data_IF_798229334354
#
_entry.id   IF_798229334354
#
_cell.length_a   1.000
_cell.length_b   1.000
_cell.length_c   1.000
_cell.angle_alpha   90.00
_cell.angle_beta   90.00
_cell.angle_gamma   90.00
#
_symmetry.space_group_name_H-M   'P 1'
#
loop_
_entity.id
_entity.type
_entity.pdbx_description
1 polymer ?
#
# COMPACT_ATOMS: atom_id res chain seq x y z
N UNK A 1 -55.26 -34.60 -26.04
CA UNK A 1 -55.18 -35.82 -26.97
C UNK A 1 -54.46 -36.50 -26.26
N UNK A 2 -53.85 -37.51 -26.89
CA UNK A 2 -53.77 -39.14 -26.49
C UNK A 2 -52.67 -38.94 -26.10
N UNK A 3 -52.33 -39.91 -25.29
CA UNK A 3 -52.29 -41.02 -24.51
C UNK A 3 -51.59 -42.51 -24.62
N UNK A 4 -51.01 -42.52 -23.23
CA UNK A 4 -50.20 -44.36 -22.58
C UNK A 4 -49.40 -44.36 -23.77
N UNK A 5 -48.75 -45.78 -23.27
CA UNK A 5 -48.52 -46.87 -22.25
C UNK A 5 -46.63 -46.94 -22.68
N UNK A 6 -46.26 -47.00 -21.28
CA UNK A 6 -46.14 -48.22 -20.02
C UNK A 6 -45.89 -49.43 -19.83
N UNK A 7 -44.91 -50.12 -19.71
CA UNK A 7 -44.39 -51.39 -19.31
C UNK A 7 -43.62 -51.64 -18.05
N UNK A 8 -43.62 -52.91 -17.06
CA UNK A 8 -43.37 -52.72 -16.04
C UNK A 8 -42.63 -54.44 -15.97
N UNK A 9 -41.46 -54.53 -15.08
CA UNK A 9 -41.26 -55.42 -13.93
C UNK A 9 -40.55 -55.27 -13.10
N UNK A 10 -40.39 -55.00 -11.34
CA UNK A 10 -40.87 -56.38 -10.73
C UNK A 10 -39.54 -57.63 -10.77
N UNK A 11 -39.61 -57.77 -9.74
CA UNK A 11 -40.21 -58.43 -8.28
C UNK A 11 -39.23 -58.18 -6.94
N UNK A 12 -39.38 -58.92 -5.68
CA UNK A 12 -39.11 -57.68 -4.64
C UNK A 12 -37.82 -58.18 -3.69
N UNK A 13 -37.81 -57.78 -2.17
CA UNK A 13 -37.34 -58.04 -1.12
C UNK A 13 -37.13 -59.76 -0.31
N UNK A 14 -36.56 -59.93 -0.02
CA UNK A 14 -36.81 -60.17 1.90
C UNK A 14 -35.47 -60.60 2.45
N UNK A 15 -35.72 -60.18 4.20
CA UNK A 15 -35.05 -60.14 5.05
C UNK A 15 -35.22 -61.50 6.21
N UNK A 16 -34.05 -62.22 6.85
CA UNK A 16 -34.32 -63.06 7.39
C UNK A 16 -33.50 -62.50 8.59
N UNK A 17 -34.05 -62.72 9.89
CA UNK A 17 -33.30 -62.57 11.13
C UNK A 17 -33.72 -63.48 12.16
N UNK A 18 -32.28 -64.31 12.21
CA UNK A 18 -32.52 -65.82 13.18
C UNK A 18 -32.03 -65.39 14.05
N UNK A 19 -32.58 -65.84 15.30
CA UNK A 19 -32.18 -66.03 16.82
C UNK A 19 -32.17 -67.29 17.12
N UNK A 20 -30.97 -68.43 17.63
CA UNK A 20 -30.93 -69.32 18.23
C UNK A 20 -29.81 -69.40 19.49
N UNK A 21 -30.28 -69.88 20.49
CA UNK A 21 -29.58 -70.01 21.87
C UNK A 21 -29.12 -71.63 22.07
N UNK A 22 -27.92 -71.28 22.62
CA UNK A 22 -27.01 -72.59 23.81
C UNK A 22 -26.49 -73.77 22.66
N UNK A 23 -25.47 -73.92 23.03
CA UNK A 23 -25.00 -74.42 24.21
C UNK A 23 -23.01 -74.56 24.36
N UNK A 24 -23.13 -74.35 25.66
CA UNK A 24 -21.31 -74.15 25.76
C UNK A 24 -20.99 -75.90 25.71
N UNK A 25 -19.86 -76.38 24.52
CA UNK A 25 -19.12 -77.32 24.93
C UNK A 25 -17.80 -77.19 24.63
N UNK A 26 -17.18 -77.80 26.21
CA UNK A 26 -15.57 -77.48 26.89
C UNK A 26 -15.02 -78.69 25.57
N UNK A 27 -14.64 -78.16 24.73
CA UNK A 27 -13.77 -78.86 24.18
C UNK A 27 -11.85 -77.97 23.92
N UNK A 28 -10.95 -78.91 24.49
CA UNK A 28 -9.67 -78.11 24.79
C UNK A 28 -8.50 -78.06 23.36
N UNK A 29 -8.62 -77.40 22.53
CA UNK A 29 -7.49 -77.74 21.91
C UNK A 29 -6.23 -77.23 22.08
N UNK A 30 -5.43 -78.71 21.82
CA UNK A 30 -3.77 -78.73 21.97
C UNK A 30 -3.13 -77.33 22.05
N UNK A 31 -1.96 -77.19 22.96
CA UNK A 31 -0.73 -75.95 22.75
C UNK A 31 0.00 -75.75 21.62
N UNK A 32 -0.63 -75.56 20.41
CA UNK A 32 -0.08 -75.19 19.01
C UNK A 32 1.19 -74.06 19.45
N UNK A 33 2.23 -74.53 19.51
CA UNK A 33 3.31 -73.31 19.93
C UNK A 33 3.08 -72.44 18.55
N UNK A 34 2.45 -72.38 17.62
CA UNK A 34 2.83 -71.21 16.58
C UNK A 34 3.56 -70.24 16.72
N UNK A 35 4.61 -69.88 16.31
CA UNK A 35 6.09 -69.04 16.37
C UNK A 35 5.17 -67.83 15.58
N UNK A 36 4.80 -66.65 16.72
CA UNK A 36 4.42 -65.14 15.74
C UNK A 36 5.59 -65.11 15.07
N UNK A 37 5.36 -64.35 13.74
CA UNK A 37 6.61 -64.00 13.04
C UNK A 37 7.28 -62.86 13.98
N UNK A 38 8.16 -63.01 14.07
CA UNK A 38 8.79 -61.26 14.57
C UNK A 38 8.46 -60.41 13.66
N UNK A 39 8.26 -59.14 14.39
CA UNK A 39 8.07 -58.00 13.24
C UNK A 39 9.88 -58.09 12.81
N UNK A 40 10.23 -58.30 11.81
CA UNK A 40 11.43 -57.58 10.97
C UNK A 40 11.11 -55.73 10.92
N UNK A 41 12.08 -55.63 12.10
CA UNK A 41 11.76 -53.72 12.05
C UNK A 41 12.42 -53.65 10.52
N UNK A 42 11.71 -52.85 9.47
CA UNK A 42 12.96 -52.65 8.79
C UNK A 42 13.95 -51.36 9.13
N UNK A 43 15.03 -51.65 8.99
CA UNK A 43 16.09 -50.74 9.88
C UNK A 43 16.44 -50.13 9.02
N UNK A 44 15.51 -48.07 9.50
CA UNK A 44 15.47 -47.23 8.68
C UNK A 44 16.58 -46.59 8.87
N UNK A 45 18.17 -46.71 8.55
CA UNK A 45 19.31 -46.26 8.37
C UNK A 45 19.57 -45.07 7.74
N UNK A 46 18.06 -44.47 7.44
CA UNK A 46 18.17 -43.15 6.95
C UNK A 46 19.32 -42.37 7.97
N UNK A 47 20.74 -42.54 7.93
CA UNK A 47 21.02 -41.83 8.88
C UNK A 47 21.99 -40.45 8.42
N UNK A 48 21.55 -39.87 6.49
CA UNK A 48 21.51 -38.66 5.90
C UNK A 48 20.74 -38.02 7.23
N UNK A 49 21.84 -36.53 7.91
CA UNK A 49 21.36 -35.61 8.42
C UNK A 49 21.23 -35.09 7.62
N UNK A 50 20.00 -33.85 6.96
CA UNK A 50 19.57 -33.26 6.41
C UNK A 50 20.72 -32.78 6.56
N UNK A 51 21.90 -32.19 4.79
CA UNK A 51 22.90 -30.95 5.71
C UNK A 51 22.51 -30.04 4.74
N UNK A 52 21.69 -29.20 5.42
CA UNK A 52 21.56 -27.53 5.13
C UNK A 52 22.62 -26.88 4.53
N UNK A 53 23.28 -26.32 3.49
CA UNK A 53 24.23 -25.73 3.52
C UNK A 53 24.50 -24.82 4.86
N UNK A 54 25.44 -23.97 5.56
CA UNK A 54 25.28 -22.54 6.38
C UNK A 54 25.40 -21.73 5.41
N UNK A 55 24.94 -20.81 5.95
CA UNK A 55 24.50 -19.40 5.37
C UNK A 55 25.70 -18.92 4.30
N UNK A 56 25.48 -18.43 3.19
CA UNK A 56 26.77 -17.91 2.31
C UNK A 56 27.25 -16.65 3.08
N UNK A 57 28.46 -16.36 2.86
CA UNK A 57 28.98 -15.32 3.16
C UNK A 57 28.65 -13.75 2.88
N UNK A 58 27.55 -13.75 1.66
CA UNK A 58 26.77 -12.89 1.22
C UNK A 58 25.77 -12.97 2.08
N UNK A 59 25.08 -13.73 3.04
CA UNK A 59 24.24 -13.85 3.84
C UNK A 59 24.16 -13.07 4.82
N UNK A 60 25.60 -13.42 5.46
CA UNK A 60 25.93 -12.68 6.96
C UNK A 60 26.80 -10.97 6.76
N UNK A 61 27.29 -10.97 5.48
CA UNK A 61 27.45 -9.41 5.41
C UNK A 61 26.41 -8.81 5.06
N UNK A 62 24.87 -9.17 4.07
CA UNK A 62 23.56 -8.41 3.60
C UNK A 62 22.65 -8.63 5.94
N UNK A 63 23.12 -9.49 6.29
CA UNK A 63 22.11 -9.41 7.62
C UNK A 63 22.93 -8.51 8.34
N UNK A 64 24.26 -8.15 8.65
CA UNK A 64 24.78 -6.85 9.19
C UNK A 64 24.58 -5.84 8.18
N UNK A 65 24.55 -5.86 7.57
CA UNK A 65 23.84 -3.54 6.24
C UNK A 65 22.49 -4.05 6.91
N UNK A 66 21.74 -4.99 6.94
CA UNK A 66 20.14 -4.72 7.30
C UNK A 66 20.21 -4.54 8.98
N UNK A 67 20.85 -5.02 9.73
CA UNK A 67 20.93 -4.73 11.23
C UNK A 67 21.47 -3.15 11.44
N UNK A 68 22.35 -2.87 10.46
CA UNK A 68 23.36 -1.58 10.61
C UNK A 68 21.75 -0.60 10.36
N UNK A 69 21.37 -0.77 9.53
CA UNK A 69 20.47 0.30 8.77
C UNK A 69 19.31 0.35 9.91
N UNK A 70 19.04 -0.71 10.10
CA UNK A 70 17.38 -0.84 10.89
C UNK A 70 17.73 -0.15 12.36
N UNK A 71 19.39 0.18 12.80
CA UNK A 71 19.38 0.84 13.87
C UNK A 71 19.37 2.26 13.72
N UNK A 72 20.09 2.27 12.29
CA UNK A 72 20.00 3.90 12.54
C UNK A 72 18.74 4.69 11.87
N UNK A 73 17.76 4.24 11.30
CA UNK A 73 16.03 4.27 11.33
C UNK A 73 15.15 4.34 12.71
N UNK A 74 15.83 3.78 14.16
CA UNK A 74 15.44 3.33 15.43
C UNK A 74 16.27 4.61 15.95
N UNK A 75 17.19 4.63 15.80
CA UNK A 75 18.18 5.66 16.47
C UNK A 75 17.66 7.45 16.21
N UNK A 76 17.14 7.40 14.71
CA UNK A 76 16.19 8.48 14.18
C UNK A 76 14.96 8.30 14.89
N UNK A 77 14.69 9.53 15.55
CA UNK A 77 13.24 9.35 16.38
C UNK A 77 11.94 9.78 15.65
N UNK A 78 12.45 9.85 14.58
CA UNK A 78 11.04 10.21 13.48
C UNK A 78 10.41 8.57 12.93
N UNK A 79 10.72 7.58 13.15
CA UNK A 79 9.73 6.42 13.38
C UNK A 79 9.41 6.10 14.46
N UNK A 80 9.69 6.25 15.42
CA UNK A 80 8.46 6.20 16.82
C UNK A 80 7.62 7.15 17.16
N UNK A 81 7.71 8.17 16.57
CA UNK A 81 6.76 9.70 17.06
C UNK A 81 5.50 9.99 15.66
N UNK A 82 4.81 9.41 16.02
CA UNK A 82 3.28 10.00 15.18
C UNK A 82 3.64 11.74 15.16
N UNK A 83 4.28 11.99 14.16
CA UNK A 83 3.89 13.99 13.53
C UNK A 83 2.76 14.43 14.37
N UNK A 84 3.29 15.53 15.40
CA UNK A 84 2.03 16.24 15.78
C UNK A 84 1.00 17.30 15.01
N UNK A 85 1.35 17.27 13.54
CA UNK A 85 0.43 17.70 12.79
C UNK A 85 -0.73 16.50 12.41
N UNK A 86 0.05 15.11 12.48
CA UNK A 86 -1.18 13.97 11.94
C UNK A 86 -1.89 13.66 13.27
N UNK A 87 -1.65 13.80 14.20
CA UNK A 87 -1.66 13.43 15.43
C UNK A 87 -3.61 14.20 15.73
N UNK A 88 -3.07 15.41 15.53
CA UNK A 88 -3.43 17.16 15.32
C UNK A 88 -4.61 16.75 14.64
N UNK A 89 -4.65 16.12 13.35
CA UNK A 89 -5.67 15.85 12.68
C UNK A 89 -6.47 15.24 13.27
N UNK A 90 -5.79 13.47 13.91
CA UNK A 90 -6.65 12.11 14.16
C UNK A 90 -7.53 12.35 15.43
N UNK A 91 -6.76 13.64 16.33
CA UNK A 91 -7.43 13.74 17.21
C UNK A 91 -8.82 14.78 16.62
N UNK A 92 -8.59 15.91 16.13
CA UNK A 92 -9.83 16.80 16.19
C UNK A 92 -11.06 16.55 14.71
N UNK A 93 -10.04 15.61 13.87
CA UNK A 93 -11.25 15.54 12.59
C UNK A 93 -11.70 14.30 12.25
N UNK A 94 -13.21 14.22 12.08
CA UNK A 94 -14.43 13.36 11.80
C UNK A 94 -14.48 12.32 11.59
N UNK A 95 -12.77 11.42 11.15
CA UNK A 95 -12.14 10.38 10.27
C UNK A 95 -12.06 9.43 11.74
N UNK A 96 -12.20 8.03 10.99
CA UNK A 96 -11.75 6.87 11.78
C UNK A 96 -10.97 6.15 10.66
N UNK A 97 -9.81 6.25 10.75
CA UNK A 97 -8.32 5.97 10.51
C UNK A 97 -8.58 4.34 10.08
N UNK A 98 -8.03 3.60 9.30
CA UNK A 98 -7.58 2.03 8.63
C UNK A 98 -7.01 2.45 8.06
N UNK A 99 -5.62 1.53 8.73
CA UNK A 99 -4.65 0.83 7.77
C UNK A 99 -4.33 -0.81 8.36
N UNK A 100 -3.69 -1.21 7.50
CA UNK A 100 -2.70 -2.55 8.03
C UNK A 100 -1.33 -2.18 8.00
N UNK A 101 -0.41 -2.88 8.32
CA UNK A 101 0.73 -3.59 8.30
C UNK A 101 1.10 -3.92 6.78
N UNK A 102 2.23 -3.94 6.01
CA UNK A 102 2.42 -4.47 5.24
C UNK A 102 1.52 -4.32 3.94
N UNK A 103 0.81 -3.29 4.28
CA UNK A 103 -0.39 -3.05 2.65
C UNK A 103 -0.33 -1.25 2.62
N UNK A 104 -0.11 -0.80 1.49
CA UNK A 104 0.15 0.34 1.08
C UNK A 104 -0.88 1.51 0.91
N UNK A 105 -2.40 0.96 0.87
CA UNK A 105 -3.14 1.39 1.30
C UNK A 105 -3.66 2.29 2.42
N UNK A 106 -3.82 3.60 2.58
CA UNK A 106 -4.30 4.01 3.74
C UNK A 106 -6.25 4.61 3.48
N UNK A 107 -6.47 4.43 4.42
CA UNK A 107 -8.52 4.41 4.64
C UNK A 107 -8.85 5.19 5.58
N UNK A 108 -9.13 6.41 4.99
CA UNK A 108 -9.75 7.34 6.25
C UNK A 108 -11.43 7.28 6.03
N UNK A 109 -12.42 6.81 7.12
CA UNK A 109 -13.72 6.70 6.83
C UNK A 109 -14.24 7.68 7.44
N UNK A 110 -16.10 8.46 7.33
CA UNK A 110 -16.56 9.20 7.62
C UNK A 110 -17.77 8.68 7.97
N UNK A 111 -19.36 8.96 8.44
CA UNK A 111 -20.66 9.31 7.86
C UNK A 111 -20.93 10.72 8.30
N UNK A 112 -22.26 11.23 6.88
CA UNK A 112 -22.32 12.41 6.99
C UNK A 112 -23.63 12.67 6.58
N UNK A 113 -24.69 12.54 7.81
CA UNK A 113 -26.06 11.96 7.56
C UNK A 113 -26.50 10.84 7.63
N UNK A 114 -27.01 10.59 5.96
CA UNK A 114 -27.31 9.68 5.09
C UNK A 114 -26.16 9.09 4.29
N UNK A 115 -24.94 9.96 4.01
CA UNK A 115 -23.95 9.53 3.37
C UNK A 115 -22.68 8.36 3.91
N UNK A 116 -22.21 7.89 3.27
CA UNK A 116 -21.13 7.06 3.67
C UNK A 116 -20.05 7.85 3.04
N UNK A 117 -18.68 8.35 3.81
CA UNK A 117 -17.76 8.30 2.72
C UNK A 117 -16.30 7.84 3.48
N UNK A 118 -15.55 7.76 1.98
CA UNK A 118 -14.40 6.82 2.31
C UNK A 118 -13.21 7.72 1.06
N UNK A 119 -12.24 8.51 2.51
CA UNK A 119 -10.90 8.56 1.58
C UNK A 119 -10.37 7.85 1.63
N UNK A 120 -8.98 7.31 0.03
CA UNK A 120 -8.29 6.53 0.67
C UNK A 120 -6.92 7.10 -0.53
N UNK A 121 -5.67 6.78 -0.30
CA UNK A 121 -4.77 7.42 -0.24
C UNK A 121 -3.44 6.22 -0.53
N UNK A 122 -2.38 6.29 -1.42
CA UNK A 122 -1.25 5.17 -1.10
C UNK A 122 0.08 5.47 -1.27
N UNK A 123 0.59 4.84 -0.05
CA UNK A 123 2.51 5.40 -0.35
C UNK A 123 2.93 5.25 -1.45
N UNK A 124 2.75 4.27 -2.32
CA UNK A 124 3.58 3.94 -3.42
C UNK A 124 2.88 5.81 -5.02
N UNK A 125 2.26 6.00 -4.33
CA UNK A 125 2.31 7.51 -5.64
C UNK A 125 3.10 8.31 -5.01
N UNK A 126 4.27 8.34 -4.12
CA UNK A 126 5.75 8.95 -3.68
C UNK A 126 6.58 8.53 -5.14
N UNK A 127 6.43 7.10 -5.36
CA UNK A 127 7.34 6.63 -5.87
C UNK A 127 7.07 6.14 -7.20
N UNK A 128 5.93 6.97 -8.13
CA UNK A 128 5.66 6.92 -9.42
C UNK A 128 6.10 8.02 -10.14
N UNK A 129 6.32 8.95 -9.22
CA UNK A 129 6.71 10.59 -9.54
C UNK A 129 7.92 10.69 -10.19
N UNK A 130 7.99 10.50 -11.59
CA UNK A 130 9.12 10.06 -12.80
C UNK A 130 10.08 11.23 -12.64
N UNK A 131 11.37 10.99 -12.48
CA UNK A 131 12.95 11.86 -12.47
C UNK A 131 12.75 13.27 -13.43
N UNK A 132 11.91 13.59 -14.26
CA UNK A 132 11.74 14.13 -15.48
C UNK A 132 11.01 15.59 -14.82
N UNK A 133 10.68 15.69 -13.63
CA UNK A 133 10.10 16.85 -12.79
C UNK A 133 11.32 17.50 -12.43
N UNK A 134 12.39 17.15 -11.80
CA UNK A 134 13.49 17.59 -11.34
C UNK A 134 14.40 18.83 -12.75
N UNK A 135 14.59 17.79 -14.17
CA UNK A 135 15.30 18.10 -14.93
C UNK A 135 15.29 19.30 -15.92
N UNK A 136 13.57 19.95 -15.28
CA UNK A 136 13.04 21.07 -16.00
C UNK A 136 13.28 22.24 -14.75
N UNK A 137 13.85 22.39 -13.60
CA UNK A 137 14.53 23.10 -13.06
C UNK A 137 16.07 23.76 -12.78
N UNK A 138 16.28 23.21 -13.98
CA UNK A 138 18.03 23.31 -14.22
C UNK A 138 18.03 24.08 -15.42
N UNK A 139 17.22 23.98 -15.92
CA UNK A 139 17.02 24.52 -17.54
C UNK A 139 17.18 25.79 -18.27
N UNK A 140 16.75 26.72 -16.84
CA UNK A 140 16.66 27.92 -18.05
C UNK A 140 17.13 29.20 -17.07
N UNK A 141 18.43 29.17 -16.83
CA UNK A 141 19.37 29.79 -16.57
C UNK A 141 20.53 30.22 -17.95
N UNK A 142 20.01 29.86 -19.00
CA UNK A 142 20.85 30.19 -20.10
C UNK A 142 20.67 31.18 -21.47
N UNK A 143 19.75 32.63 -21.35
CA UNK A 143 19.23 33.59 -21.61
C UNK A 143 20.99 34.73 -21.07
N UNK A 144 21.56 35.20 -22.11
CA UNK A 144 22.41 36.78 -22.45
C UNK A 144 22.67 37.20 -21.42
N UNK A 145 24.05 36.36 -20.84
CA UNK A 145 25.61 36.77 -20.53
C UNK A 145 26.14 37.15 -21.74
N UNK A 146 25.96 38.92 -22.19
CA UNK A 146 26.30 39.47 -23.43
C UNK A 146 27.83 39.37 -23.63
N UNK A 147 27.93 39.66 -24.77
CA UNK A 147 29.70 39.08 -25.25
C UNK A 147 30.81 39.97 -24.92
N UNK A 148 31.27 40.26 -24.07
CA UNK A 148 32.79 40.87 -23.66
C UNK A 148 33.61 39.86 -22.91
N UNK A 149 34.11 38.95 -24.03
CA UNK A 149 35.63 39.36 -24.19
C UNK A 149 36.36 38.21 -24.75
N UNK A 150 36.87 38.90 -26.44
CA UNK A 150 38.02 37.88 -27.06
C UNK A 150 39.26 37.79 -26.82
N UNK A 151 39.98 36.72 -26.64
CA UNK A 151 41.39 37.05 -26.27
C UNK A 151 42.49 37.15 -27.12
N UNK A 152 43.14 37.58 -27.13
CA UNK A 152 44.68 37.80 -27.34
C UNK A 152 44.96 38.77 -28.20
N UNK A 153 45.98 39.81 -27.09
CA UNK A 153 47.29 40.33 -27.91
C UNK A 153 47.99 40.51 -26.29
N UNK A 154 48.99 40.19 -26.05
CA UNK A 154 50.60 40.71 -25.61
C UNK A 154 50.36 41.52 -24.63
N UNK A 155 50.40 41.22 -23.57
CA UNK A 155 50.81 42.01 -22.23
C UNK A 155 50.94 41.34 -20.98
N UNK A 156 52.17 41.46 -20.52
CA UNK A 156 51.87 41.12 -19.01
C UNK A 156 51.96 41.91 -17.46
N UNK A 157 50.77 41.61 -17.27
CA UNK A 157 50.11 42.70 -15.73
C UNK A 157 50.24 41.09 -14.78
N UNK A 158 50.65 41.77 -13.51
CA UNK A 158 50.34 40.87 -12.28
C UNK A 158 49.13 41.00 -11.36
N UNK A 159 48.88 39.49 -11.66
CA UNK A 159 47.48 39.44 -10.57
C UNK A 159 48.13 40.33 -9.30
N UNK A 160 47.58 40.30 -8.36
CA UNK A 160 47.58 40.61 -6.72
C UNK A 160 47.05 39.28 -6.26
N UNK A 161 47.46 38.88 -5.03
CA UNK A 161 46.40 38.13 -4.62
C UNK A 161 45.03 38.94 -4.07
N UNK A 162 43.87 37.81 -4.40
CA UNK A 162 42.54 38.91 -4.09
C UNK A 162 42.48 39.00 -2.52
N UNK A 163 41.77 40.01 -2.07
CA UNK A 163 41.95 40.85 -0.99
C UNK A 163 41.07 39.64 0.20
N UNK A 164 40.97 38.92 1.28
CA UNK A 164 39.93 38.36 1.77
C UNK A 164 38.94 38.80 3.10
N UNK A 165 37.43 38.93 2.22
CA UNK A 165 36.46 39.33 2.67
C UNK A 165 36.82 38.42 4.29
N UNK A 166 36.44 39.71 4.98
CA UNK A 166 36.57 39.11 6.46
C UNK A 166 35.36 38.55 6.73
N UNK A 167 35.26 37.71 7.78
CA UNK A 167 34.30 37.41 8.63
C UNK A 167 33.07 38.08 9.30
N UNK A 168 33.29 39.80 9.17
CA UNK A 168 32.47 40.68 10.30
C UNK A 168 31.95 40.88 9.22
N UNK A 169 31.96 41.06 7.52
CA UNK A 169 30.96 41.61 6.52
C UNK A 169 29.97 40.22 6.27
N UNK A 170 30.15 39.91 6.83
CA UNK A 170 28.52 38.08 6.65
C UNK A 170 27.64 38.66 7.63
N UNK A 171 26.83 39.97 6.96
CA UNK A 171 25.58 40.63 7.95
C UNK A 171 24.69 39.97 7.52
N UNK A 172 24.30 38.40 8.06
CA UNK A 172 22.62 38.04 8.20
C UNK A 172 22.24 37.75 6.68
N UNK A 173 22.88 36.79 6.09
CA UNK A 173 22.09 35.73 5.45
C UNK A 173 21.15 35.07 5.90
N UNK A 174 20.25 35.33 6.19
CA UNK A 174 18.93 34.25 6.09
C UNK A 174 18.83 33.71 5.06
N UNK A 175 19.61 32.59 5.02
CA UNK A 175 19.08 31.46 4.08
C UNK A 175 16.89 31.60 4.08
N UNK A 176 16.89 31.76 3.11
CA UNK A 176 15.04 31.92 2.59
C UNK A 176 15.35 30.14 2.14
N UNK A 177 14.82 29.38 3.46
CA UNK A 177 14.44 27.77 2.97
C UNK A 177 13.63 27.55 1.95
N UNK A 178 14.10 27.36 0.27
CA UNK A 178 13.41 27.25 -0.36
C UNK A 178 12.83 26.57 -0.75
N UNK A 179 11.18 26.79 -0.34
CA UNK A 179 9.70 26.08 -0.11
C UNK A 179 9.84 24.58 -0.76
N UNK A 180 10.51 23.33 -0.37
CA UNK A 180 10.43 22.34 -0.76
C UNK A 180 9.14 21.97 -1.46
N UNK A 181 8.66 21.91 -2.74
CA UNK A 181 7.62 21.91 -3.49
C UNK A 181 6.66 20.32 -2.85
N UNK A 182 5.47 20.62 -2.21
CA UNK A 182 4.86 18.97 -2.02
C UNK A 182 4.41 18.41 -2.94
N UNK A 183 5.00 17.52 -2.29
CA UNK A 183 4.61 16.07 -3.59
C UNK A 183 2.90 16.19 -3.78
N UNK A 184 2.80 15.41 -4.93
CA UNK A 184 1.47 16.08 -5.65
C UNK A 184 0.94 14.54 -5.09
N UNK A 185 -0.22 14.15 -4.15
CA UNK A 185 -0.79 12.86 -3.35
C UNK A 185 -1.88 12.73 -3.80
N UNK A 186 -2.03 11.77 -4.79
CA UNK A 186 -3.52 11.01 -4.99
C UNK A 186 -4.18 10.96 -4.25
N UNK A 187 -5.52 11.26 -4.22
CA UNK A 187 -6.48 11.06 -2.68
C UNK A 187 -7.77 10.56 -3.61
N UNK A 188 -8.59 10.00 -3.70
CA UNK A 188 -9.54 8.83 -4.25
C UNK A 188 -10.93 9.02 -3.26
N UNK A 189 -12.30 9.78 -3.59
CA UNK A 189 -13.08 10.36 -2.22
C UNK A 189 -14.23 9.42 -2.89
N UNK A 190 -14.52 8.72 -1.85
CA UNK A 190 -15.82 7.52 -2.32
C UNK A 190 -17.17 8.36 -1.28
N UNK A 191 -17.83 8.25 -2.17
CA UNK A 191 -19.41 8.76 -1.44
C UNK A 191 -20.48 8.19 -1.41
N UNK A 192 -20.66 7.18 -0.65
CA UNK A 192 -21.47 6.33 -0.65
C UNK A 192 -23.07 6.66 -0.46
N UNK A 193 -24.45 6.62 -1.14
CA UNK A 193 -25.70 6.94 -0.60
C UNK A 193 -26.71 5.49 -0.77
N UNK A 194 -27.36 5.70 0.37
CA UNK A 194 -28.13 4.14 0.62
C UNK A 194 -29.03 4.29 -0.65
N UNK A 195 -29.14 3.16 -1.33
CA UNK A 195 -30.04 3.41 -2.32
C UNK A 195 -30.22 4.20 -3.92
N UNK A 196 -29.08 4.96 -3.11
CA UNK A 196 -28.80 6.46 -4.85
C UNK A 196 -27.24 5.96 -5.20
N UNK A 197 -26.72 4.64 -5.36
CA UNK A 197 -25.32 4.35 -6.07
C UNK A 197 -24.44 5.31 -4.89
N UNK A 198 -23.03 5.30 -5.09
CA UNK A 198 -22.07 6.13 -5.04
C UNK A 198 -21.54 7.06 -6.08
N UNK A 199 -20.71 8.48 -5.62
CA UNK A 199 -19.83 8.80 -6.50
C UNK A 199 -18.42 8.77 -5.68
N UNK A 200 -17.52 8.80 -6.94
CA UNK A 200 -16.14 8.54 -6.79
C UNK A 200 -15.37 10.12 -7.43
N UNK A 201 -14.62 10.67 -6.60
CA UNK A 201 -13.76 11.82 -7.02
C UNK A 201 -12.56 11.37 -6.78
N UNK A 202 -12.02 11.58 -7.59
CA UNK A 202 -10.16 11.42 -8.02
C UNK A 202 -9.67 12.78 -7.85
N UNK A 203 -9.16 13.20 -7.13
CA UNK A 203 -8.06 14.50 -6.42
C UNK A 203 -6.81 14.14 -6.11
N UNK A 204 -6.25 15.71 -6.27
CA UNK A 204 -4.82 15.56 -5.64
C UNK A 204 -4.82 16.57 -4.79
N UNK A 205 -3.88 16.01 -3.42
CA UNK A 205 -3.82 16.93 -2.48
C UNK A 205 -2.12 17.01 -3.01
N UNK A 206 -2.13 19.22 -2.62
CA UNK A 206 -0.71 19.73 -3.15
C UNK A 206 -0.81 21.34 -2.29
N UNK A 207 1.04 21.28 -1.72
CA UNK A 207 0.42 22.77 -1.35
C UNK A 207 -1.07 23.11 -0.37
N UNK A 208 -1.35 22.06 0.88
CA UNK A 208 -2.65 22.59 1.64
C UNK A 208 -3.91 22.72 0.51
N UNK A 209 -3.92 22.29 -0.93
CA UNK A 209 -5.29 22.47 -1.04
C UNK A 209 -5.84 21.13 -1.85
N UNK A 210 -7.42 20.86 -2.15
CA UNK A 210 -7.68 19.72 -3.04
C UNK A 210 -7.42 19.89 -4.28
N UNK A 211 -7.06 20.09 -5.46
CA UNK A 211 -7.70 19.99 -6.73
C UNK A 211 -8.36 18.40 -7.22
N UNK A 212 -9.47 18.67 -7.44
CA UNK A 212 -10.67 18.09 -8.04
C UNK A 212 -9.89 17.80 -9.90
N UNK A 213 -9.71 16.69 -9.73
CA UNK A 213 -9.29 16.09 -11.29
C UNK A 213 -10.92 15.71 -12.09
N UNK A 214 -11.27 14.73 -11.25
CA UNK A 214 -12.34 13.87 -12.14
C UNK A 214 -13.95 13.43 -11.16
N UNK A 215 -14.82 13.53 -11.74
CA UNK A 215 -15.85 12.68 -11.17
C UNK A 215 -17.21 11.77 -11.86
N UNK A 216 -16.59 10.65 -10.99
CA UNK A 216 -17.21 9.40 -11.46
C UNK A 216 -18.78 9.47 -10.85
N UNK A 217 -19.58 8.83 -11.47
CA UNK A 217 -21.00 8.29 -10.95
C UNK A 217 -21.43 6.84 -11.28
N UNK A 218 -21.38 6.19 -9.95
CA UNK A 218 -21.61 4.35 -10.33
C UNK A 218 -23.10 4.29 -9.47
N UNK A 219 -24.15 3.73 -9.80
CA UNK A 219 -25.04 3.05 -9.75
C UNK A 219 -25.32 2.26 -8.46
N UNK A 220 -23.93 1.05 -8.13
CA UNK A 220 -23.46 0.17 -7.59
C UNK A 220 -22.28 0.55 -7.00
N UNK A 221 -22.48 1.01 -4.91
CA UNK A 221 -20.84 1.61 -4.68
C UNK A 221 -20.11 0.81 -4.86
N UNK A 222 -20.15 -1.04 -4.74
CA UNK A 222 -18.89 -1.85 -4.92
C UNK A 222 -18.18 -1.32 -6.25
N UNK A 223 -18.66 -0.40 -7.30
CA UNK A 223 -18.23 -0.15 -8.17
C UNK A 223 -17.52 1.29 -8.54
N UNK A 224 -17.44 2.00 -7.42
CA UNK A 224 -17.01 2.97 -6.94
C UNK A 224 -15.90 2.56 -6.13
N UNK A 225 -15.68 1.78 -5.61
CA UNK A 225 -14.55 1.41 -4.22
C UNK A 225 -13.41 0.14 -5.73
N UNK A 226 -14.26 -0.66 -6.24
CA UNK A 226 -13.31 -1.10 -7.14
C UNK A 226 -12.45 -2.40 -6.95
N UNK A 227 -12.41 -2.73 -5.31
CA UNK A 227 -11.74 -3.45 -5.04
C UNK A 227 -11.56 -5.24 -5.28
N UNK A 228 -11.60 -5.29 -6.35
CA UNK A 228 -11.46 -6.51 -7.02
C UNK A 228 -11.30 -6.25 -8.67
N UNK A 229 -9.97 -7.13 -9.31
CA UNK A 229 -9.89 -6.77 -10.84
C UNK A 229 -10.95 -6.67 -11.72
N UNK A 230 -12.07 -7.55 -11.52
CA UNK A 230 -13.39 -8.02 -12.53
C UNK A 230 -14.50 -6.45 -11.97
N UNK A 231 -14.15 -5.82 -10.87
CA UNK A 231 -14.77 -4.67 -10.45
C UNK A 231 -14.40 -3.87 -11.12
N UNK A 232 -12.99 -3.51 -11.02
CA UNK A 232 -12.03 -2.29 -11.91
C UNK A 232 -12.67 -2.04 -12.81
N UNK A 233 -12.01 -3.46 -13.80
CA UNK A 233 -12.16 -3.42 -15.26
C UNK A 233 -13.71 -2.96 -15.82
N UNK A 234 -14.46 -3.34 -14.97
CA UNK A 234 -16.21 -3.28 -14.67
C UNK A 234 -16.24 -1.85 -14.83
N UNK A 235 -15.69 -1.18 -13.83
CA UNK A 235 -15.31 0.08 -13.89
C UNK A 235 -14.52 1.03 -14.69
N UNK A 236 -13.99 0.57 -15.50
CA UNK A 236 -13.24 1.23 -16.68
C UNK A 236 -13.96 1.60 -17.75
N UNK A 237 -14.60 0.64 -17.78
CA UNK A 237 -16.14 -0.20 -19.07
C UNK A 237 -17.04 0.95 -18.72
N UNK A 238 -17.18 1.55 -17.96
CA UNK A 238 -17.91 3.11 -17.59
C UNK A 238 -17.70 4.15 -17.75
N UNK A 239 -18.28 5.10 -18.30
CA UNK A 239 -18.42 6.59 -18.36
C UNK A 239 -18.13 6.78 -17.10
N UNK A 240 -16.82 7.72 -16.59
CA UNK A 240 -15.79 8.24 -15.49
C UNK A 240 -16.54 9.69 -15.37
N UNK A 241 -16.77 10.24 -16.10
CA UNK A 241 -17.04 11.85 -16.24
C UNK A 241 -15.73 12.23 -17.28
N UNK A 242 -16.34 13.81 -17.70
CA UNK A 242 -15.48 14.72 -18.48
C UNK A 242 -14.32 15.00 -17.25
N UNK A 243 -13.33 15.70 -17.96
CA UNK A 243 -12.23 16.19 -16.69
C UNK A 243 -12.56 17.52 -16.06
N UNK A 244 -12.83 17.51 -14.90
CA UNK A 244 -13.28 18.38 -13.69
C UNK A 244 -13.17 19.94 -14.26
N UNK A 245 -11.99 20.35 -15.32
CA UNK A 245 -11.81 22.21 -15.26
C UNK A 245 -12.68 22.27 -16.98
N UNK A 246 -12.79 21.13 -17.55
CA UNK A 246 -14.05 21.42 -18.72
C UNK A 246 -15.60 22.04 -18.17
N UNK A 247 -15.54 21.56 -16.64
CA UNK A 247 -16.80 21.79 -16.18
C UNK A 247 -17.12 23.60 -16.33
N UNK A 248 -18.67 23.81 -16.10
CA UNK A 248 -18.67 25.19 -15.31
C UNK A 248 -18.21 25.47 -14.54
N UNK A 249 -17.68 27.13 -13.80
CA UNK A 249 -16.91 27.71 -13.06
C UNK A 249 -17.84 27.86 -11.91
N UNK A 250 -19.31 27.86 -12.13
CA UNK A 250 -20.12 27.65 -10.59
C UNK A 250 -20.35 26.19 -10.01
N UNK A 251 -20.48 25.39 -11.44
CA UNK A 251 -20.42 23.68 -10.61
C UNK A 251 -19.54 23.52 -10.45
N UNK A 252 -18.27 23.72 -10.64
CA UNK A 252 -16.80 23.37 -10.36
C UNK A 252 -16.92 24.03 -8.92
N UNK A 253 -16.92 25.46 -8.33
CA UNK A 253 -17.04 26.20 -6.97
C UNK A 253 -18.26 25.31 -6.24
N UNK A 254 -19.61 24.92 -6.93
CA UNK A 254 -19.95 24.15 -5.79
C UNK A 254 -19.88 22.86 -5.50
N UNK A 255 -19.09 21.86 -6.37
CA UNK A 255 -18.79 20.71 -5.90
C UNK A 255 -17.53 20.87 -5.17
N UNK A 256 -16.18 21.63 -5.02
CA UNK A 256 -15.71 22.42 -4.04
C UNK A 256 -16.12 22.70 -2.53
N UNK A 257 -17.15 23.26 -2.37
CA UNK A 257 -17.82 23.69 -1.15
C UNK A 257 -18.84 22.18 -0.56
N UNK A 258 -19.27 21.58 -1.72
CA UNK A 258 -20.20 20.42 -1.44
C UNK A 258 -18.74 19.38 -0.66
N UNK A 259 -17.68 19.29 -1.18
CA UNK A 259 -16.26 18.19 -0.46
C UNK A 259 -16.22 19.26 0.45
N UNK A 260 -15.49 20.31 0.88
CA UNK A 260 -15.44 20.51 1.90
C UNK A 260 -16.26 20.39 3.25
N UNK A 261 -17.75 20.61 2.94
CA UNK A 261 -18.65 20.53 3.95
C UNK A 261 -18.71 18.67 4.34
N UNK A 262 -18.30 18.27 3.77
CA UNK A 262 -17.51 16.78 3.91
C UNK A 262 -16.26 16.30 4.79
N UNK A 263 -15.46 17.42 5.05
CA UNK A 263 -14.15 17.49 5.47
C UNK A 263 -12.57 17.21 4.40
N UNK A 264 -13.01 17.06 3.09
CA UNK A 264 -12.57 16.75 2.18
C UNK A 264 -11.88 18.32 1.94
N UNK A 265 -11.08 19.25 2.80
CA UNK A 265 -10.84 20.54 2.76
C UNK A 265 -8.99 20.56 2.93
N UNK A 266 -8.46 21.54 2.90
CA UNK A 266 -7.43 22.38 3.45
C UNK A 266 -6.59 21.63 4.65
N UNK A 267 -7.29 20.74 5.92
CA UNK A 267 -7.07 20.20 6.90
C UNK A 267 -6.52 18.77 5.96
N UNK A 268 -7.12 17.97 5.36
CA UNK A 268 -7.38 16.75 4.72
C UNK A 268 -5.72 16.91 3.91
N UNK A 269 -5.70 17.83 2.93
CA UNK A 269 -4.77 18.09 2.15
C UNK A 269 -3.23 18.38 2.93
N UNK A 270 -2.96 18.46 3.67
CA UNK A 270 -2.11 18.78 4.18
C UNK A 270 -1.62 17.34 5.42
N UNK A 271 -2.82 16.78 5.76
CA UNK A 271 -2.70 15.56 6.45
C UNK A 271 -1.68 14.12 5.70
N UNK A 272 -2.74 14.19 4.45
CA UNK A 272 -1.87 13.10 3.38
C UNK A 272 -0.53 13.05 2.94
N UNK A 273 0.16 13.89 2.72
CA UNK A 273 1.74 14.06 2.51
C UNK A 273 2.16 13.53 4.02
N UNK A 274 1.92 14.60 5.01
CA UNK A 274 2.03 14.01 6.56
C UNK A 274 2.26 12.70 6.41
N UNK A 275 0.86 11.95 6.53
CA UNK A 275 0.76 10.69 6.76
C UNK A 275 1.59 9.59 5.89
N UNK A 276 1.52 9.90 4.87
CA UNK A 276 2.38 9.02 3.69
C UNK A 276 3.81 9.10 4.31
N UNK A 277 4.32 9.86 4.69
CA UNK A 277 5.77 10.06 4.82
C UNK A 277 5.95 9.00 6.27
N UNK A 278 5.08 9.27 7.15
CA UNK A 278 5.23 8.82 8.12
C UNK A 278 4.64 6.96 8.48
N UNK A 279 3.91 6.96 7.48
CA UNK A 279 3.96 5.64 6.73
C UNK A 279 4.62 4.69 6.31
N UNK A 280 4.89 5.50 5.29
CA UNK A 280 6.41 4.95 4.51
C UNK A 280 7.66 4.32 5.15
N UNK A 281 8.32 5.21 6.41
CA UNK A 281 8.96 5.08 7.07
C UNK A 281 8.98 4.23 7.92
N UNK A 282 7.72 3.94 7.99
CA UNK A 282 7.42 2.80 9.25
C UNK A 282 7.03 1.34 8.52
N UNK A 283 6.65 1.51 7.57
CA UNK A 283 6.87 -0.20 6.16
C UNK A 283 8.39 -0.02 6.06
N UNK A 284 9.31 0.91 5.95
CA UNK A 284 10.33 0.41 5.18
C UNK A 284 11.48 0.08 6.70
N UNK A 285 11.24 -0.14 7.45
CA UNK A 285 11.62 -0.64 8.52
C UNK A 285 11.07 -1.98 8.84
N UNK A 286 9.69 -2.20 8.93
CA UNK A 286 9.15 -3.38 8.62
C UNK A 286 9.72 -4.13 7.63
N UNK A 287 9.67 -3.60 6.67
CA UNK A 287 10.62 -4.23 5.74
C UNK A 287 12.12 -4.69 5.68
N UNK A 288 12.77 -3.74 6.27
CA UNK A 288 14.12 -4.47 6.55
C UNK A 288 14.18 -5.30 7.56
N UNK A 289 12.95 -5.20 8.80
CA UNK A 289 13.25 -6.45 9.64
C UNK A 289 12.56 -8.01 8.84
N UNK A 290 12.17 -7.11 7.89
CA UNK A 290 10.86 -8.78 7.59
C UNK A 290 12.00 -9.75 6.16
N UNK A 291 13.01 -8.66 5.62
CA UNK A 291 13.84 -8.82 4.67
C UNK A 291 15.54 -9.64 5.31
N UNK A 292 15.52 -8.94 6.42
CA UNK A 292 16.69 -9.86 7.26
C UNK A 292 16.32 -11.00 7.97
N UNK A 293 15.01 -11.09 8.72
CA UNK A 293 14.53 -12.47 9.06
C UNK A 293 14.40 -13.58 7.97
N UNK A 294 14.50 -13.27 7.40
CA UNK A 294 14.44 -14.14 5.70
C UNK A 294 15.96 -14.57 5.32
N UNK A 295 17.01 -13.78 5.38
CA UNK A 295 18.18 -13.94 5.02
C UNK A 295 18.93 -14.29 6.26
N UNK A 296 18.46 -14.76 7.50
CA UNK A 296 18.57 -15.49 8.69
C UNK A 296 18.26 -16.71 8.97
N UNK A 297 17.41 -17.14 8.06
CA UNK A 297 16.34 -18.68 8.17
C UNK A 297 17.16 -20.10 7.43
#
# INVERSE_FOLDING_TARGET
>A
MFSLRAFTRSVPRTVSRSIATSARLASKPSIARMRAPRPFFAASFSTTRSRWQPAGQSDIELVAKLQDEMSLETESEASERVPEAVQYYLDNSPFELQTKAGEDEVVLTRKFGDEKIRVAFTISDLQDLDESAFDNALGDEDMDTDAINRPGKEGSFRTAPEDKISAADQEGEFEEEEPVPSYPARVSVTIEKPGKGAMQIETIAQDGMIQVQNVAYFAKPELAIAATVEKEFARQALYGGPPFGNLDTDLQTLMERYLEERGIDAALANFVPDYIEFKEQNEYVNWLGNVKKFVEA
#
